data_IF_256677012557
#
_entry.id   IF_256677012557
#
_cell.length_a   1.000
_cell.length_b   1.000
_cell.length_c   1.000
_cell.angle_alpha   90.00
_cell.angle_beta   90.00
_cell.angle_gamma   90.00
#
_symmetry.space_group_name_H-M   'P 1'
#
loop_
_entity.id
_entity.type
_entity.pdbx_description
1 polymer ?
#
# COMPACT_ATOMS: atom_id res chain seq x y z
N UNK A 1 9.43 3.21 -13.07
CA UNK A 1 8.81 3.50 -11.57
C UNK A 1 9.07 5.16 -11.38
N UNK A 2 8.39 5.90 -11.58
CA UNK A 2 8.18 6.92 -10.88
C UNK A 2 8.48 6.78 -9.15
N UNK A 3 9.43 6.73 -8.47
CA UNK A 3 9.70 6.67 -6.71
C UNK A 3 9.12 8.18 -6.50
N UNK A 4 8.13 8.41 -5.51
CA UNK A 4 8.44 9.88 -4.79
C UNK A 4 9.76 10.11 -4.70
N UNK A 5 10.19 11.28 -4.46
CA UNK A 5 11.09 12.23 -4.46
C UNK A 5 11.00 13.00 -3.34
N UNK A 6 11.30 13.14 -1.99
CA UNK A 6 12.11 11.78 -1.31
C UNK A 6 11.42 10.81 -1.24
N UNK A 7 11.91 9.50 -1.44
CA UNK A 7 11.43 7.96 -1.22
C UNK A 7 10.89 7.98 0.12
N UNK A 8 9.34 7.49 -0.44
CA UNK A 8 8.64 6.96 1.26
C UNK A 8 8.58 5.49 1.33
N UNK A 9 9.09 5.21 2.65
CA UNK A 9 8.73 3.63 2.96
C UNK A 9 8.34 3.47 4.26
N UNK A 10 8.38 2.36 4.42
CA UNK A 10 7.85 1.99 6.11
C UNK A 10 8.29 0.67 5.84
N UNK A 11 9.03 -0.12 6.97
CA UNK A 11 8.81 -1.43 7.45
C UNK A 11 8.37 -2.42 8.53
N UNK A 12 7.48 -3.10 8.25
CA UNK A 12 6.26 -2.95 9.40
C UNK A 12 6.48 -4.76 9.34
N UNK A 13 6.10 -5.26 10.90
CA UNK A 13 6.13 -6.62 11.04
C UNK A 13 4.80 -6.77 11.05
N UNK A 14 4.35 -8.38 10.25
CA UNK A 14 2.74 -9.07 10.18
C UNK A 14 3.00 -9.95 10.37
N UNK A 15 2.00 -10.11 11.02
CA UNK A 15 1.13 -12.02 11.20
C UNK A 15 1.07 -12.39 9.92
N UNK A 16 1.78 -13.80 9.61
CA UNK A 16 1.68 -14.29 8.27
C UNK A 16 0.21 -14.68 7.92
N UNK A 17 -0.62 -15.12 9.09
CA UNK A 17 -1.71 -15.46 8.62
C UNK A 17 -2.70 -14.69 8.39
N UNK A 18 -2.46 -13.06 8.83
CA UNK A 18 -3.55 -11.88 7.68
C UNK A 18 -4.09 -12.24 6.72
N UNK A 19 -5.16 -12.21 5.95
CA UNK A 19 -5.56 -11.85 4.92
C UNK A 19 -4.48 -10.79 3.93
N UNK A 20 -4.77 -10.65 2.82
CA UNK A 20 -4.59 -9.62 1.99
C UNK A 20 -5.90 -7.80 2.62
N UNK A 21 -7.02 -8.73 3.09
CA UNK A 21 -7.83 -7.68 3.07
C UNK A 21 -7.43 -6.65 4.86
N UNK A 22 -6.89 -7.54 5.60
CA UNK A 22 -6.52 -7.45 6.82
C UNK A 22 -5.15 -6.50 6.74
N UNK A 23 -3.92 -6.87 5.75
CA UNK A 23 -2.76 -6.06 5.56
C UNK A 23 -3.56 -4.71 4.95
N UNK A 24 -4.32 -4.57 4.02
CA UNK A 24 -4.64 -3.31 3.74
C UNK A 24 -5.35 -2.25 5.04
N UNK A 25 -6.26 -3.33 5.58
CA UNK A 25 -7.08 -2.71 6.87
C UNK A 25 -6.20 -2.03 8.00
N UNK A 26 -5.46 -3.11 8.48
CA UNK A 26 -4.93 -2.92 9.79
C UNK A 26 -3.10 -2.67 9.89
N UNK A 27 -2.40 -2.98 8.61
CA UNK A 27 -1.02 -2.29 8.41
C UNK A 27 -1.00 -1.45 7.33
N UNK A 28 -1.43 -1.30 6.06
CA UNK A 28 -0.88 -0.43 5.07
C UNK A 28 -1.64 0.84 5.43
N UNK A 29 -2.94 0.98 5.68
CA UNK A 29 -3.97 2.23 5.97
C UNK A 29 -3.01 3.15 6.91
N UNK A 30 -2.79 2.35 8.38
CA UNK A 30 -2.12 3.24 9.24
C UNK A 30 -1.21 3.34 9.17
N UNK A 31 0.44 2.70 8.41
CA UNK A 31 1.59 2.85 8.20
C UNK A 31 1.98 4.06 7.09
N UNK A 32 0.83 4.13 6.08
CA UNK A 32 0.77 5.20 5.17
C UNK A 32 0.42 6.70 5.55
N UNK A 33 -0.87 6.22 6.36
CA UNK A 33 -2.18 7.36 6.76
C UNK A 33 -2.97 7.58 6.10
N UNK A 34 -3.39 6.29 5.36
CA UNK A 34 -4.92 6.49 4.93
C UNK A 34 -5.92 6.05 5.12
N UNK A 35 -7.16 7.46 5.07
CA UNK A 35 -8.17 6.90 5.73
C UNK A 35 -8.66 4.55 5.17
N UNK A 36 -9.24 3.93 6.06
CA UNK A 36 -9.60 3.01 5.78
C UNK A 36 -11.09 3.33 5.08
N UNK A 37 -11.29 2.10 4.34
CA UNK A 37 -12.35 2.02 3.39
C UNK A 37 -12.54 2.95 2.93
N UNK A 38 -12.47 4.53 2.55
CA UNK A 38 -12.81 4.96 1.87
C UNK A 38 -12.26 5.38 0.06
N UNK A 39 -10.80 4.80 -0.03
CA UNK A 39 -10.98 4.52 -1.45
C UNK A 39 -10.49 2.71 -1.64
N UNK A 40 -10.55 2.27 -3.02
CA UNK A 40 -10.85 1.42 -3.91
C UNK A 40 -8.75 0.83 -3.30
N UNK A 41 -8.58 -0.13 -3.18
CA UNK A 41 -7.26 -0.57 -4.07
C UNK A 41 -7.15 -1.81 -4.24
N UNK A 42 -6.01 -2.44 -4.67
CA UNK A 42 -5.63 -3.85 -5.67
C UNK A 42 -4.12 -4.34 -5.08
N UNK A 43 -3.86 -5.20 -4.81
CA UNK A 43 -2.77 -6.16 -5.04
C UNK A 43 -2.86 -7.22 -5.95
N UNK A 44 -1.26 -7.14 -6.53
CA UNK A 44 -0.84 -8.27 -7.62
C UNK A 44 0.34 -8.80 -7.00
N UNK A 45 0.75 -10.07 -7.67
CA UNK A 45 2.32 -10.66 -7.48
C UNK A 45 2.87 -9.71 -8.50
N UNK A 46 4.37 -10.07 -7.56
CA UNK A 46 5.66 -9.50 -8.68
C UNK A 46 6.43 -10.11 -9.01
N UNK A 47 6.62 -10.73 -9.72
CA UNK A 47 7.89 -11.45 -10.74
C UNK A 47 8.82 -11.18 -10.65
N UNK A 48 9.94 -11.55 -10.61
CA UNK A 48 11.59 -10.73 -10.89
C UNK A 48 11.82 -10.50 -12.11
N UNK A 49 11.82 -8.84 -12.17
CA UNK A 49 11.72 -7.87 -13.42
C UNK A 49 10.75 -7.27 -14.04
N UNK A 50 9.68 -7.67 -13.39
CA UNK A 50 8.16 -6.89 -13.37
C UNK A 50 8.19 -6.08 -12.89
N UNK A 51 7.45 -4.86 -13.56
CA UNK A 51 7.25 -3.73 -12.75
C UNK A 51 5.16 -3.70 -12.55
N UNK A 52 5.45 -2.86 -11.45
CA UNK A 52 4.24 -2.93 -10.56
C UNK A 52 3.11 -2.25 -12.17
N UNK A 53 3.17 -1.80 -12.50
CA UNK A 53 2.04 -1.16 -13.76
C UNK A 53 2.22 -2.33 -15.19
N UNK A 54 2.82 -3.32 -15.49
CA UNK A 54 2.96 -4.09 -16.00
C UNK A 54 1.37 -4.75 -15.99
N UNK A 55 0.92 -5.13 -17.24
CA UNK A 55 -0.03 -5.68 -17.31
C UNK A 55 -0.33 -6.83 -16.71
N UNK A 56 -1.37 -7.48 -15.61
CA UNK A 56 -1.27 -8.58 -15.14
C UNK A 56 -2.88 -9.37 -15.60
N UNK A 57 -3.03 -10.46 -15.25
CA UNK A 57 -4.09 -11.69 -15.54
C UNK A 57 -4.66 -11.63 -14.44
N UNK A 58 -4.14 -11.65 -12.93
CA UNK A 58 -4.72 -11.83 -11.93
C UNK A 58 -4.86 -10.55 -11.16
N UNK A 59 -5.70 -10.45 -10.26
CA UNK A 59 -5.52 -9.30 -9.31
C UNK A 59 -6.22 -9.73 -7.67
N UNK A 60 -5.94 -9.50 -7.02
CA UNK A 60 -6.45 -9.39 -5.39
C UNK A 60 -6.81 -8.19 -4.47
N UNK A 61 -8.48 -8.32 -4.24
CA UNK A 61 -8.71 -7.63 -3.94
C UNK A 61 -9.90 -7.48 -3.64
N UNK A 62 -10.92 -6.08 -3.10
CA UNK A 62 -12.22 -6.08 -2.38
C UNK A 62 -13.51 -6.85 -3.52
N UNK A 63 -14.24 -7.60 -3.41
CA UNK A 63 -14.99 -7.96 -4.65
C UNK A 63 -16.13 -7.05 -5.70
N UNK A 64 -15.77 -7.08 -6.72
CA UNK A 64 -16.20 -6.47 -7.82
C UNK A 64 -17.51 -5.45 -7.38
N UNK A 65 -18.57 -5.87 -6.96
CA UNK A 65 -19.55 -4.97 -6.04
C UNK A 65 -19.14 -4.14 -5.14
N UNK A 66 -18.24 -4.24 -4.41
CA UNK A 66 -17.11 -3.30 -3.86
C UNK A 66 -16.68 -1.89 -4.80
N UNK A 67 -15.88 -2.45 -5.21
CA UNK A 67 -15.07 -1.78 -6.63
C UNK A 67 -15.66 -1.17 -7.41
N UNK A 68 -16.75 -1.76 -7.67
CA UNK A 68 -18.01 -0.58 -8.43
C UNK A 68 -19.09 0.82 -7.59
N UNK A 69 -19.35 0.47 -6.37
CA UNK A 69 -19.48 1.09 -5.77
C UNK A 69 -18.42 2.36 -5.38
N UNK A 70 -17.29 2.59 -5.59
CA UNK A 70 -16.03 3.79 -5.30
C UNK A 70 -15.43 3.98 -6.67
N UNK A 71 -15.03 2.94 -7.93
CA UNK A 71 -14.63 3.67 -9.00
C UNK A 71 -15.78 3.58 -10.32
N UNK A 72 -15.66 4.25 -11.14
CA UNK A 72 -16.31 3.57 -12.32
C UNK A 72 -15.34 2.67 -13.10
N UNK A 73 -15.47 1.03 -13.07
CA UNK A 73 -14.68 0.18 -13.96
C UNK A 73 -14.30 0.53 -14.90
N UNK A 74 -15.00 1.18 -16.05
CA UNK A 74 -14.76 1.64 -17.09
C UNK A 74 -13.37 2.54 -17.62
N UNK A 75 -13.00 2.75 -16.32
CA UNK A 75 -12.04 3.88 -16.18
C UNK A 75 -10.88 3.33 -15.66
N UNK A 76 -10.73 2.02 -15.02
CA UNK A 76 -9.72 1.47 -14.41
C UNK A 76 -9.01 0.21 -15.42
N UNK A 77 -8.17 0.35 -16.22
CA UNK A 77 -7.99 -0.30 -17.83
C UNK A 77 -6.96 -1.62 -17.14
N UNK A 78 -6.73 -1.85 -15.86
CA UNK A 78 -6.21 -2.96 -14.86
C UNK A 78 -7.32 -4.05 -14.96
N UNK A 79 -8.55 -4.39 -14.71
CA UNK A 79 -9.35 -5.03 -14.63
C UNK A 79 -10.02 -5.18 -15.92
N UNK A 80 -9.57 -4.96 -16.93
CA UNK A 80 -9.54 -5.75 -18.65
C UNK A 80 -9.27 -6.72 -19.13
N UNK A 81 -10.42 -7.98 -18.70
CA UNK A 81 -9.50 -9.72 -19.38
C UNK A 81 -8.95 -9.99 -18.15
N UNK A 82 -8.41 -9.44 -17.03
CA UNK A 82 -7.96 -9.99 -15.56
C UNK A 82 -9.23 -10.71 -14.91
N UNK A 83 -8.49 -11.74 -13.85
CA UNK A 83 -9.54 -12.40 -13.23
C UNK A 83 -9.19 -11.57 -11.30
N UNK A 84 -10.12 -11.17 -11.22
CA UNK A 84 -10.36 -10.72 -9.79
C UNK A 84 -10.45 -11.82 -8.93
N UNK A 85 -10.02 -11.99 -7.59
CA UNK A 85 -9.57 -12.89 -6.64
C UNK A 85 -9.90 -12.08 -5.06
N UNK A 86 -10.95 -12.35 -4.19
CA UNK A 86 -10.82 -11.60 -3.13
C UNK A 86 -10.13 -11.96 -1.98
N UNK A 87 -9.73 -10.92 -1.79
CA UNK A 87 -8.64 -10.89 -0.46
C UNK A 87 -8.82 -10.89 0.62
N UNK A 88 -9.91 -11.32 1.11
CA UNK A 88 -10.45 -11.65 2.23
C UNK A 88 -10.27 -13.67 2.58
N UNK A 89 -10.09 -13.64 1.64
CA UNK A 89 -9.63 -15.03 0.93
C UNK A 89 -8.22 -15.87 0.70
N UNK A 90 -8.25 -14.72 0.95
CA UNK A 90 -5.60 -15.35 0.77
C UNK A 90 -5.43 -14.87 1.90
N UNK A 91 -4.24 -15.36 2.19
CA UNK A 91 -3.32 -14.92 3.30
C UNK A 91 -1.73 -14.77 2.86
N UNK A 92 -1.45 -13.59 3.81
CA UNK A 92 -0.27 -13.07 3.53
C UNK A 92 0.93 -14.06 3.28
N UNK A 93 0.97 -15.37 4.10
CA UNK A 93 1.51 -15.82 3.83
C UNK A 93 1.94 -16.73 2.33
N UNK A 94 0.75 -17.15 2.05
CA UNK A 94 0.47 -17.55 0.32
C UNK A 94 0.95 -16.64 -0.74
N UNK A 95 1.29 -15.41 -0.39
CA UNK A 95 1.15 -14.32 -1.35
C UNK A 95 3.02 -14.18 -1.72
N UNK A 96 3.87 -14.71 -0.99
CA UNK A 96 5.26 -14.69 -0.90
C UNK A 96 6.18 -15.90 -0.86
N UNK A 97 7.11 -16.38 -1.87
CA UNK A 97 7.71 -17.59 -1.99
C UNK A 97 8.63 -17.38 -0.88
N UNK A 98 9.27 -16.50 -0.98
CA UNK A 98 10.77 -16.10 0.17
C UNK A 98 11.04 -15.34 -0.17
N UNK A 99 11.99 -14.69 0.92
CA UNK A 99 12.64 -13.19 0.99
C UNK A 99 13.18 -12.48 -0.20
N UNK A 100 12.67 -11.79 -0.50
CA UNK A 100 13.00 -10.55 -1.77
C UNK A 100 11.71 -11.05 -3.02
N UNK A 101 10.57 -11.87 -2.54
CA UNK A 101 9.17 -11.73 -3.03
C UNK A 101 8.67 -10.39 -3.21
N UNK A 102 7.62 -9.50 -3.97
CA UNK A 102 6.72 -8.99 -3.91
C UNK A 102 6.02 -9.08 -4.45
N UNK A 103 5.36 -7.96 -3.80
CA UNK A 103 4.00 -7.88 -3.92
C UNK A 103 3.62 -6.16 -4.73
N UNK A 104 2.44 -5.80 -5.72
CA UNK A 104 2.20 -4.54 -5.90
C UNK A 104 1.22 -4.50 -5.31
N UNK A 105 0.70 -3.27 -4.43
CA UNK A 105 -0.50 -2.71 -4.20
C UNK A 105 -0.78 -1.05 -4.35
N UNK A 106 -1.78 -1.10 -5.25
CA UNK A 106 -2.56 0.20 -5.22
C UNK A 106 -3.41 0.75 -4.31
N UNK A 107 -3.49 1.71 -4.24
CA UNK A 107 -4.55 2.36 -3.30
C UNK A 107 -4.80 3.61 -4.12
N UNK A 108 -6.27 3.73 -3.88
CA UNK A 108 -7.02 4.55 -4.66
C UNK A 108 -6.84 4.76 -6.16
N UNK A 109 -7.71 3.51 -6.90
CA UNK A 109 -7.69 3.33 -8.35
C UNK A 109 -8.27 4.72 -9.50
N UNK A 110 -8.35 5.56 -8.47
CA UNK A 110 -8.46 7.21 -9.53
C UNK A 110 -7.11 7.82 -9.57
N UNK A 111 -6.34 7.75 -8.49
CA UNK A 111 -5.13 8.46 -8.36
C UNK A 111 -3.64 7.49 -8.30
N UNK A 112 -4.19 6.34 -8.59
CA UNK A 112 -2.86 5.28 -8.61
C UNK A 112 -1.93 5.56 -7.63
N UNK A 113 -2.02 5.54 -6.09
CA UNK A 113 -0.60 5.30 -5.13
C UNK A 113 -0.12 3.98 -5.32
N UNK A 114 0.72 3.91 -6.08
CA UNK A 114 1.55 2.22 -6.36
C UNK A 114 2.33 2.50 -5.57
N UNK A 115 2.61 1.00 -5.20
CA UNK A 115 3.67 0.48 -3.84
C UNK A 115 3.77 -0.84 -3.74
N UNK A 116 5.43 -0.87 -3.76
CA UNK A 116 5.85 -2.32 -3.65
C UNK A 116 6.63 -2.63 -2.21
N UNK A 117 5.47 -3.82 -1.84
CA UNK A 117 5.66 -4.68 -0.74
C UNK A 117 6.62 -5.70 -0.66
N UNK A 118 7.99 -5.69 -0.21
CA UNK A 118 9.05 -6.41 -0.31
C UNK A 118 9.27 -7.57 1.32
N UNK A 119 9.05 -9.04 1.22
CA UNK A 119 9.37 -9.94 2.47
C UNK A 119 10.86 -9.53 2.37
N UNK A 120 11.28 -8.84 3.62
CA UNK A 120 12.60 -8.84 3.84
C UNK A 120 13.19 -9.61 4.20
N UNK A 121 12.40 -10.62 5.37
CA UNK A 121 12.85 -11.89 6.38
C UNK A 121 11.29 -12.67 7.44
N UNK A 122 11.99 -13.38 7.61
CA UNK A 122 10.77 -13.79 8.41
C UNK A 122 11.58 -13.97 10.35
N UNK A 123 10.23 -13.92 11.32
CA UNK A 123 10.68 -14.17 12.15
C UNK A 123 9.32 -14.93 13.13
N UNK A 124 9.95 -15.35 14.03
CA UNK A 124 9.01 -16.08 15.26
C UNK A 124 7.78 -14.92 15.93
N UNK A 125 7.51 -13.97 16.14
CA UNK A 125 6.76 -12.69 16.55
C UNK A 125 5.65 -12.86 15.53
N UNK A 126 4.55 -12.74 16.03
CA UNK A 126 3.38 -12.82 15.99
C UNK A 126 2.60 -11.60 16.40
N UNK A 127 2.99 -10.55 15.54
CA UNK A 127 2.72 -9.10 16.18
C UNK A 127 2.84 -8.35 15.15
N UNK A 128 1.23 -7.32 14.86
CA UNK A 128 2.06 -6.22 14.32
C UNK A 128 2.50 -4.87 14.19
N UNK A 129 3.49 -4.82 14.20
CA UNK A 129 4.48 -3.54 14.22
C UNK A 129 4.92 -2.66 13.33
N UNK A 130 5.12 -0.88 13.30
CA UNK A 130 6.05 -0.63 12.57
C UNK A 130 7.42 -0.25 13.59
N UNK A 131 8.53 -0.98 12.76
CA UNK A 131 9.48 -1.27 13.26
C UNK A 131 10.68 -0.09 12.22
N UNK A 132 10.16 0.69 11.64
CA UNK A 132 11.31 1.77 10.45
C UNK A 132 10.05 2.25 9.57
N UNK A 133 11.17 3.34 9.33
CA UNK A 133 10.37 4.38 7.94
C UNK A 133 11.08 5.55 7.81
N UNK A 134 10.44 6.21 6.52
CA UNK A 134 11.33 7.55 6.25
C UNK A 134 9.84 8.12 5.01
N UNK A 135 10.24 9.05 5.44
CA UNK A 135 9.22 10.31 4.69
C UNK A 135 7.88 10.24 5.71
N UNK A 136 7.27 11.54 5.50
CA UNK A 136 5.39 11.65 5.91
C UNK A 136 4.54 10.85 5.53
N UNK A 137 3.75 11.09 5.98
CA UNK A 137 2.17 10.70 5.34
C UNK A 137 1.91 11.00 4.00
N UNK A 138 1.22 10.43 3.17
CA UNK A 138 1.05 10.98 1.95
C UNK A 138 -0.29 11.64 2.10
N UNK A 139 -0.89 12.73 1.55
CA UNK A 139 -1.74 12.96 2.03
C UNK A 139 -2.90 12.46 1.22
N UNK A 140 -4.26 12.17 1.46
CA UNK A 140 -5.42 11.34 1.00
C UNK A 140 -6.17 12.24 0.07
N UNK A 141 -6.70 12.52 -0.87
CA UNK A 141 -7.17 13.10 -1.67
C UNK A 141 -6.03 14.07 -2.81
N UNK A 142 -5.06 13.75 -2.75
CA UNK A 142 -4.10 14.23 -3.89
C UNK A 142 -4.30 14.21 -5.16
N UNK A 143 -4.62 15.12 -5.88
CA UNK A 143 -4.24 15.07 -7.30
C UNK A 143 -3.51 14.54 -8.07
N UNK A 144 -3.33 14.08 -8.70
CA UNK A 144 -2.11 13.84 -9.60
C UNK A 144 -1.12 12.30 -8.78
N UNK A 145 -1.69 11.58 -7.82
CA UNK A 145 -1.08 10.84 -7.03
C UNK A 145 0.19 11.35 -6.51
N UNK A 146 1.38 10.08 -7.15
CA UNK A 146 2.88 10.05 -6.46
C UNK A 146 3.48 11.05 -6.89
N UNK A 147 2.82 11.32 -8.26
CA UNK A 147 3.45 12.32 -9.45
C UNK A 147 3.55 14.13 -8.75
N UNK A 148 2.25 14.09 -8.55
CA UNK A 148 1.90 15.77 -8.22
C UNK A 148 2.65 15.73 -6.69
N UNK A 149 2.07 14.96 -5.95
CA UNK A 149 3.16 14.86 -4.69
C UNK A 149 4.69 15.14 -4.29
N UNK A 150 5.29 14.42 -5.36
CA UNK A 150 6.83 14.35 -5.87
C UNK A 150 6.89 16.05 -6.21
N UNK A 151 6.41 16.62 -7.10
CA UNK A 151 6.27 18.04 -7.30
C UNK A 151 6.03 18.77 -5.97
N UNK A 152 5.14 19.01 -5.55
CA UNK A 152 4.86 19.67 -4.39
C UNK A 152 5.74 18.88 -3.17
N UNK A 153 6.38 18.12 -3.28
CA UNK A 153 7.43 17.98 -1.92
C UNK A 153 8.68 18.66 -2.55
N UNK A 154 9.14 18.33 -4.44
CA UNK A 154 9.97 19.44 -4.35
C UNK A 154 9.91 21.05 -4.55
N UNK A 155 9.17 21.16 -4.25
CA UNK A 155 8.52 22.91 -4.37
C UNK A 155 8.87 23.62 -2.85
N UNK A 156 8.22 22.67 -2.54
CA UNK A 156 8.49 22.64 -0.51
C UNK A 156 9.34 22.37 0.14
N UNK A 157 10.12 22.18 -0.40
CA UNK A 157 11.67 21.02 0.82
C UNK A 157 12.51 20.93 -0.24
N UNK A 158 13.26 22.42 -0.88
CA UNK A 158 14.49 22.14 -1.79
C UNK A 158 15.32 21.71 -1.52
N UNK A 159 15.64 21.07 0.33
CA UNK A 159 16.55 20.15 0.44
C UNK A 159 15.62 18.81 1.54
N UNK A 160 14.95 18.02 0.90
CA UNK A 160 13.82 16.90 1.80
C UNK A 160 14.73 15.93 2.08
N UNK A 161 16.63 15.91 1.35
CA UNK A 161 16.84 15.10 2.32
C UNK A 161 17.46 14.98 4.00
N UNK A 162 17.40 16.61 4.34
CA UNK A 162 17.41 16.61 5.55
C UNK A 162 16.20 16.88 6.74
N UNK A 163 15.35 16.38 6.35
CA UNK A 163 13.88 16.69 6.95
C UNK A 163 13.97 14.99 8.08
N UNK A 164 13.95 15.59 8.96
CA UNK A 164 14.24 14.21 10.18
C UNK A 164 12.46 13.88 10.05
N UNK A 165 12.21 12.29 9.70
CA UNK A 165 11.50 11.22 9.91
C UNK A 165 11.22 11.95 11.31
N UNK A 166 9.62 12.63 11.17
CA UNK A 166 8.72 12.83 12.20
C UNK A 166 7.70 11.20 11.86
N UNK A 167 8.32 10.36 12.53
CA UNK A 167 7.22 9.13 12.80
C UNK A 167 6.07 9.77 12.74
N UNK A 168 5.02 9.43 12.00
CA UNK A 168 3.66 9.50 12.38
C UNK A 168 3.22 8.41 13.46
N UNK A 169 2.89 9.58 14.50
CA UNK A 169 2.05 8.55 15.78
C UNK A 169 2.65 6.85 15.23
N UNK A 170 3.15 6.30 16.21
CA UNK A 170 3.37 4.81 16.63
C UNK A 170 2.61 4.36 15.62
N UNK A 171 2.74 3.06 15.27
CA UNK A 171 1.04 2.47 14.72
C UNK A 171 0.33 2.28 15.75
N UNK A 172 0.97 2.05 17.15
CA UNK A 172 0.25 2.03 18.38
C UNK A 172 -0.38 3.03 18.95
N UNK A 173 0.49 4.67 18.39
CA UNK A 173 -0.88 6.05 19.01
C UNK A 173 -1.55 6.23 18.08
N UNK A 174 -1.57 5.36 16.48
CA UNK A 174 -2.50 5.37 15.67
C UNK A 174 -3.50 4.53 16.09
N UNK A 175 -3.24 3.25 16.92
CA UNK A 175 -4.21 2.55 16.89
C UNK A 175 -5.46 3.05 18.06
N UNK A 176 -4.93 3.11 18.84
CA UNK A 176 -5.65 3.64 20.16
C UNK A 176 -6.45 5.33 19.67
N UNK A 177 -6.28 6.03 18.81
CA UNK A 177 -6.47 7.29 18.07
C UNK A 177 -7.87 6.61 16.80
N UNK A 178 -7.26 5.93 16.19
CA UNK A 178 -8.78 5.62 15.29
C UNK A 178 -9.66 4.64 16.07
N UNK A 179 -9.57 3.49 16.28
CA UNK A 179 -9.74 2.65 17.40
C UNK A 179 -10.68 2.96 18.59
N UNK A 180 -10.68 3.69 19.11
CA UNK A 180 -11.24 4.18 20.39
C UNK A 180 -10.52 3.32 21.62
N UNK A 181 -9.69 2.50 21.39
CA UNK A 181 -9.77 1.68 22.27
C UNK A 181 -8.67 2.44 23.40
#
# INVERSE_FOLDING_TARGET
MQTTRPRVWRRVRVGSRLTLRQLHDVVLCPAMGWKRAYHSYAFRELRPGERHDDESVVWFGPGESQLEQTVDMTQVPFFYGGALVKDKDLRVDSMFEGEGSRLAYVYDLGQYWWHSITLESYCKEDSIELLDGWGQAVPEDSDGGSWNYSVLLSELLPDASRLPFRSPLSINDWWGKYWGL
#
